data_IF_092641337931
#
_entry.id   IF_092641337931
#
_cell.length_a   1.000
_cell.length_b   1.000
_cell.length_c   1.000
_cell.angle_alpha   90.00
_cell.angle_beta   90.00
_cell.angle_gamma   90.00
#
_symmetry.space_group_name_H-M   'P 1'
#
loop_
_entity.id
_entity.type
_entity.pdbx_description
1 polymer ?
#
# COMPACT_ATOMS: atom_id res chain seq x y z
N UNK A 1 1.61 2.92 -4.89
CA UNK A 1 2.09 3.32 -6.14
C UNK A 1 1.89 2.80 -7.17
N UNK A 2 2.11 1.29 -7.35
CA UNK A 2 1.64 0.34 -8.74
C UNK A 2 0.37 0.06 -8.76
N UNK A 3 -0.70 0.14 -7.44
CA UNK A 3 -1.86 -0.06 -7.61
C UNK A 3 -2.76 1.02 -8.10
N UNK A 4 -2.07 2.56 -7.93
CA UNK A 4 -2.69 3.48 -8.16
C UNK A 4 -2.37 3.99 -9.80
N UNK A 5 -1.13 3.52 -10.28
CA UNK A 5 -0.91 3.68 -12.00
C UNK A 5 -2.15 2.41 -12.74
N UNK A 6 -1.99 1.36 -11.79
CA UNK A 6 -2.94 0.81 -12.56
C UNK A 6 -4.41 1.56 -13.12
N UNK A 7 -4.81 1.76 -11.58
CA UNK A 7 -6.27 2.83 -12.20
C UNK A 7 -6.42 3.64 -13.07
N UNK A 8 -4.86 4.60 -12.78
CA UNK A 8 -5.06 5.70 -14.32
C UNK A 8 -5.24 4.90 -15.91
N UNK A 9 -3.68 3.77 -15.55
CA UNK A 9 -3.89 3.11 -17.22
C UNK A 9 -5.20 2.39 -17.54
N UNK A 10 -6.56 2.65 -16.78
CA UNK A 10 -7.97 1.95 -16.99
C UNK A 10 -8.60 3.41 -17.13
N UNK A 11 -7.87 4.27 -17.23
CA UNK A 11 -8.41 5.52 -17.74
C UNK A 11 -8.97 6.55 -16.64
N UNK A 12 -8.97 5.83 -15.55
CA UNK A 12 -9.70 6.59 -14.01
C UNK A 12 -8.49 8.14 -13.60
N UNK A 13 -8.74 9.08 -13.12
CA UNK A 13 -8.02 9.77 -12.70
C UNK A 13 -7.51 9.77 -11.33
N UNK A 14 -7.27 8.97 -10.24
CA UNK A 14 -7.38 8.55 -9.41
C UNK A 14 -6.10 10.01 -8.89
N UNK A 15 -6.72 9.94 -7.57
CA UNK A 15 -6.29 10.60 -6.10
C UNK A 15 -5.37 10.08 -5.67
N UNK A 16 -3.72 9.94 -5.40
CA UNK A 16 -3.04 9.08 -4.26
C UNK A 16 -2.64 10.27 -3.10
N UNK A 17 -3.48 10.05 -1.72
CA UNK A 17 -2.90 11.06 -1.03
C UNK A 17 -2.08 9.71 -0.03
N UNK A 18 -0.98 10.77 0.33
CA UNK A 18 0.48 10.44 1.30
C UNK A 18 0.44 10.64 2.51
N UNK A 19 -0.18 9.42 3.24
CA UNK A 19 -0.05 9.73 4.86
C UNK A 19 1.53 8.43 5.42
N UNK A 20 2.00 8.57 4.48
CA UNK A 20 2.96 7.25 5.49
C UNK A 20 4.46 8.39 5.83
N UNK A 21 4.53 8.34 7.26
CA UNK A 21 5.38 9.04 7.67
C UNK A 21 6.35 8.17 8.00
N UNK A 22 6.47 6.83 7.77
CA UNK A 22 7.19 6.10 8.28
C UNK A 22 8.44 5.44 7.72
N UNK A 23 8.02 5.09 6.20
CA UNK A 23 8.88 5.00 5.70
C UNK A 23 9.42 6.41 4.45
N UNK A 24 10.67 6.68 5.51
CA UNK A 24 11.76 7.88 4.83
C UNK A 24 12.45 7.63 3.83
N UNK A 25 12.21 6.68 3.08
CA UNK A 25 13.12 6.46 1.94
C UNK A 25 12.50 5.68 0.33
N UNK A 26 10.86 5.66 0.61
CA UNK A 26 10.43 5.45 -0.35
C UNK A 26 8.72 6.26 -0.34
N UNK A 27 9.25 7.48 -0.56
CA UNK A 27 8.06 8.91 -0.32
C UNK A 27 7.19 8.84 -1.82
N UNK A 28 6.19 8.78 -1.87
CA UNK A 28 5.72 9.18 -2.97
C UNK A 28 6.00 10.61 -3.96
N UNK A 29 5.53 11.03 -2.94
CA UNK A 29 6.17 12.73 -3.31
C UNK A 29 7.50 13.11 -4.43
N UNK A 30 8.70 11.94 -4.20
CA UNK A 30 9.38 12.09 -5.01
C UNK A 30 9.32 11.61 -6.40
N UNK A 31 8.14 10.68 -6.45
CA UNK A 31 7.49 10.45 -7.95
C UNK A 31 6.72 11.21 -9.00
N UNK A 32 6.54 12.52 -8.18
CA UNK A 32 5.79 13.48 -8.41
C UNK A 32 5.15 13.65 -10.00
N UNK A 33 6.26 13.62 -10.82
CA UNK A 33 6.44 13.86 -12.07
C UNK A 33 5.77 12.61 -12.66
N UNK A 34 6.01 11.64 -11.91
CA UNK A 34 5.57 10.07 -13.09
C UNK A 34 4.41 10.55 -12.55
N UNK A 35 3.73 10.11 -11.12
CA UNK A 35 2.41 10.40 -11.01
C UNK A 35 1.50 11.11 -12.35
N UNK A 36 1.80 12.17 -11.91
CA UNK A 36 1.06 13.24 -13.00
C UNK A 36 1.58 13.03 -14.31
N UNK A 37 2.10 12.57 -15.30
CA UNK A 37 2.55 12.35 -16.13
C UNK A 37 1.25 11.19 -16.46
N UNK A 38 1.18 10.49 -15.47
CA UNK A 38 0.84 8.85 -15.55
C UNK A 38 -0.84 9.74 -15.65
N UNK A 39 -1.70 10.43 -15.37
CA UNK A 39 -3.11 10.75 -14.69
C UNK A 39 -3.29 11.01 -13.45
N UNK A 40 -2.34 10.36 -12.40
CA UNK A 40 -2.38 10.51 -11.12
C UNK A 40 -2.60 12.00 -10.63
N UNK A 41 -3.24 12.56 -9.31
CA UNK A 41 -3.35 13.66 -8.42
C UNK A 41 -2.37 13.02 -7.38
N UNK A 42 -1.51 13.64 -6.99
CA UNK A 42 -0.67 13.31 -5.77
C UNK A 42 -0.85 15.05 -4.74
N UNK A 43 -1.66 14.13 -3.39
CA UNK A 43 -2.22 14.99 -2.18
C UNK A 43 -0.60 14.19 -1.32
N UNK A 44 0.09 15.28 -0.83
CA UNK A 44 1.08 14.65 -0.20
C UNK A 44 1.73 16.37 0.70
N UNK A 45 2.32 16.26 1.74
CA UNK A 45 2.88 17.31 2.36
C UNK A 45 3.99 17.76 1.03
N UNK A 46 3.86 19.31 1.40
CA UNK A 46 4.57 20.57 0.46
C UNK A 46 5.27 21.37 1.59
N UNK A 47 6.47 21.69 0.50
CA UNK A 47 7.72 22.38 0.89
C UNK A 47 6.75 23.70 2.06
N UNK A 48 7.66 24.11 3.28
CA UNK A 48 8.93 23.29 3.81
C UNK A 48 8.69 22.22 4.60
N UNK A 49 7.78 21.86 4.46
CA UNK A 49 7.00 20.38 5.41
C UNK A 49 7.74 18.56 4.26
N UNK A 50 8.09 19.39 3.45
CA UNK A 50 8.61 17.75 2.51
C UNK A 50 9.93 17.08 2.85
N UNK A 51 11.00 18.44 3.88
CA UNK A 51 11.79 17.09 4.10
C UNK A 51 11.49 17.18 5.83
N UNK A 52 10.51 17.73 5.96
CA UNK A 52 10.38 17.21 8.03
C UNK A 52 9.58 16.20 7.85
N UNK A 53 10.19 15.15 9.05
CA UNK A 53 9.33 14.32 9.71
C UNK A 53 8.67 14.80 10.73
N UNK A 54 7.65 15.22 10.18
CA UNK A 54 6.29 16.01 10.84
C UNK A 54 5.38 14.90 10.48
N UNK A 55 4.58 14.68 10.96
CA UNK A 55 3.16 14.19 10.80
C UNK A 55 2.41 15.65 10.56
N UNK A 56 2.68 16.00 9.35
CA UNK A 56 1.97 17.25 8.58
C UNK A 56 1.00 16.79 7.97
N UNK A 57 -0.49 16.62 8.04
CA UNK A 57 -1.85 16.15 6.97
C UNK A 57 -1.72 17.33 5.93
N UNK A 58 -1.85 17.02 5.02
CA UNK A 58 -2.13 18.03 3.68
C UNK A 58 -3.72 18.46 4.22
N UNK A 59 -3.59 19.64 3.67
CA UNK A 59 -5.05 20.06 4.21
C UNK A 59 -6.26 19.66 2.91
N UNK A 60 -5.93 19.84 2.16
CA UNK A 60 -6.88 18.89 1.06
C UNK A 60 -7.40 17.37 1.34
N UNK A 61 -6.91 16.66 2.31
CA UNK A 61 -7.56 15.33 2.69
C UNK A 61 -9.09 15.13 2.45
N UNK A 62 -9.25 15.95 3.59
CA UNK A 62 -11.22 15.89 3.24
C UNK A 62 -11.88 16.36 2.32
N UNK A 63 -10.93 17.43 1.66
CA UNK A 63 -11.89 17.61 0.59
C UNK A 63 -12.35 16.20 -0.28
N UNK A 64 -10.69 15.83 -0.74
CA UNK A 64 -10.28 14.61 -1.61
C UNK A 64 -11.22 13.40 -1.44
N UNK A 65 -11.15 13.01 0.13
CA UNK A 65 -11.87 12.20 0.84
C UNK A 65 -13.61 12.38 0.22
N UNK A 66 -14.24 13.47 0.46
CA UNK A 66 -15.72 13.58 0.38
C UNK A 66 -15.64 13.87 -1.28
N UNK A 67 -15.22 13.34 -2.11
CA UNK A 67 -15.24 13.68 -3.25
C UNK A 67 -15.44 12.18 -4.18
N UNK A 68 -17.37 12.44 -4.77
CA UNK A 68 -17.46 10.64 -4.96
C UNK A 68 -17.47 10.51 -6.42
N UNK A 69 -16.71 11.25 -7.07
CA UNK A 69 -16.50 11.26 -8.61
C UNK A 69 -15.17 10.69 -8.92
N UNK A 70 -14.64 10.49 -8.38
CA UNK A 70 -12.87 10.35 -8.54
C UNK A 70 -12.15 8.67 -7.42
N UNK A 71 -11.57 7.72 -8.05
CA UNK A 71 -11.12 6.80 -7.12
C UNK A 71 -9.90 7.62 -5.68
N UNK A 72 -10.29 7.30 -5.21
CA UNK A 72 -9.05 8.00 -3.86
C UNK A 72 -8.24 6.57 -3.37
N UNK A 73 -7.03 6.82 -3.62
CA UNK A 73 -6.12 5.27 -3.06
C UNK A 73 -5.42 6.51 -1.83
N UNK A 74 -5.42 5.84 -0.64
CA UNK A 74 -4.21 6.68 0.77
C UNK A 74 -3.63 5.59 1.15
N UNK A 75 -2.66 5.76 1.27
CA UNK A 75 -1.23 5.41 1.64
C UNK A 75 -1.09 5.73 3.14
N UNK A 76 -1.03 4.54 3.48
CA UNK A 76 -0.56 4.88 4.99
C UNK A 76 0.38 4.02 5.80
N UNK A 77 1.12 4.14 6.30
CA UNK A 77 1.96 3.41 7.18
C UNK A 77 1.75 2.40 8.10
N UNK A 78 2.17 1.17 7.89
CA UNK A 78 1.95 -0.11 9.39
C UNK A 78 1.70 0.18 10.53
N UNK A 79 2.01 1.44 11.43
CA UNK A 79 2.55 1.98 12.23
C UNK A 79 1.06 2.57 13.19
N UNK A 80 1.10 2.47 14.41
CA UNK A 80 0.37 3.34 14.99
C UNK A 80 -0.38 4.39 15.40
N UNK A 81 0.72 5.58 15.10
CA UNK A 81 0.94 6.05 14.99
C UNK A 81 0.14 6.76 13.69
N UNK A 82 0.53 6.69 12.63
CA UNK A 82 0.00 6.94 10.79
C UNK A 82 -1.41 6.64 11.12
N UNK A 83 -1.69 5.50 11.26
CA UNK A 83 -3.07 5.23 11.43
C UNK A 83 -4.11 5.71 12.13
N UNK A 84 -3.98 6.59 13.06
CA UNK A 84 -4.72 7.62 14.20
C UNK A 84 -4.87 8.57 13.33
N UNK A 85 -3.96 9.15 12.44
CA UNK A 85 -4.76 10.71 11.19
C UNK A 85 -5.47 10.15 11.01
N UNK A 86 -6.30 8.48 10.21
CA UNK A 86 -7.72 8.21 10.10
C UNK A 86 -8.93 8.75 10.68
N UNK A 87 -8.31 8.34 11.97
CA UNK A 87 -9.77 8.81 12.77
C UNK A 87 -10.35 10.02 12.80
N UNK A 88 -9.77 11.02 11.98
CA UNK A 88 -10.61 12.71 12.01
C UNK A 88 -11.36 12.85 10.65
N UNK A 89 -10.86 11.55 10.00
CA UNK A 89 -12.29 11.50 8.63
C UNK A 89 -13.18 9.90 8.74
N UNK A 90 -12.85 9.47 10.19
CA UNK A 90 -13.61 7.95 10.24
C UNK A 90 -15.04 8.25 10.01
N UNK A 91 -15.52 9.03 9.71
CA UNK A 91 -17.44 9.39 9.75
C UNK A 91 -17.48 9.37 8.04
N UNK A 92 -16.78 10.31 7.27
CA UNK A 92 -16.45 10.35 5.97
C UNK A 92 -15.99 8.85 5.37
N UNK A 93 -15.14 7.98 5.79
CA UNK A 93 -14.34 7.04 5.60
C UNK A 93 -15.43 5.69 5.39
N UNK A 94 -16.22 5.90 6.76
CA UNK A 94 -17.27 5.16 6.99
C UNK A 94 -18.77 4.95 6.23
N UNK A 95 -18.79 5.87 5.61
CA UNK A 95 -20.07 6.58 5.29
C UNK A 95 -19.47 6.17 3.53
N UNK A 96 -18.69 5.95 3.30
CA UNK A 96 -18.17 5.66 1.24
C UNK A 96 -18.05 4.57 1.29
N UNK A 97 -18.09 3.79 0.43
CA UNK A 97 -17.94 2.41 -0.34
C UNK A 97 -16.45 2.23 -0.05
N UNK A 98 -15.79 1.44 0.90
CA UNK A 98 -14.24 2.03 0.42
C UNK A 98 -13.20 0.01 0.66
N UNK A 99 -12.51 0.00 0.43
CA UNK A 99 -11.41 -1.76 0.73
C UNK A 99 -10.46 -0.95 1.47
N UNK A 100 -10.29 -1.45 2.46
CA UNK A 100 -9.29 -0.93 3.66
C UNK A 100 -8.17 -2.38 2.87
N UNK A 101 -7.40 -1.94 2.51
CA UNK A 101 -6.38 -3.52 2.14
C UNK A 101 -4.63 -3.79 3.34
N UNK A 102 -4.71 -4.47 3.75
CA UNK A 102 -3.79 -5.09 4.61
C UNK A 102 -2.04 -5.58 3.83
N UNK A 103 -1.41 -4.86 3.23
CA UNK A 103 -0.18 -5.37 2.12
C UNK A 103 0.84 -6.16 3.24
N UNK A 104 0.82 -7.36 2.96
CA UNK A 104 1.72 -8.45 3.85
C UNK A 104 3.16 -8.63 2.62
N UNK A 105 4.30 -8.65 3.46
CA UNK A 105 5.38 -9.41 2.59
C UNK A 105 5.55 -10.26 4.01
N UNK A 106 5.60 -11.92 3.79
CA UNK A 106 5.92 -12.80 4.47
C UNK A 106 7.29 -13.26 4.89
N UNK A 107 8.42 -11.92 4.33
CA UNK A 107 9.84 -12.42 4.67
C UNK A 107 9.87 -10.85 5.60
N UNK A 108 9.24 -10.29 5.89
CA UNK A 108 9.65 -8.77 6.82
C UNK A 108 9.88 -9.67 7.92
N UNK A 109 10.49 -9.01 9.13
CA UNK A 109 10.54 -9.29 10.26
C UNK A 109 8.79 -9.18 10.77
N UNK A 110 8.82 -9.94 12.01
CA UNK A 110 7.56 -10.18 12.76
C UNK A 110 5.83 -10.61 11.47
N UNK A 111 6.36 -10.94 10.61
CA UNK A 111 5.15 -11.40 9.65
C UNK A 111 5.55 -12.71 8.49
N UNK A 112 6.31 -13.82 9.00
CA UNK A 112 7.05 -14.96 8.58
C UNK A 112 5.69 -15.93 8.80
N UNK A 113 5.00 -15.56 9.34
CA UNK A 113 3.47 -17.23 10.12
C UNK A 113 2.06 -16.25 10.01
N UNK A 114 1.31 -16.98 9.86
CA UNK A 114 -0.12 -16.57 10.05
C UNK A 114 -0.38 -16.29 11.02
N UNK A 115 0.15 -16.35 12.55
CA UNK A 115 -0.17 -15.63 13.69
C UNK A 115 0.24 -14.71 13.62
N UNK A 116 1.35 -14.00 13.61
CA UNK A 116 2.24 -13.41 13.57
C UNK A 116 1.52 -12.05 12.45
N UNK A 117 0.85 -12.10 11.69
CA UNK A 117 0.18 -11.66 10.64
C UNK A 117 -1.21 -11.19 11.27
N UNK A 118 -2.26 -12.57 11.51
CA UNK A 118 -3.29 -11.99 12.03
C UNK A 118 -3.67 -11.00 13.71
N UNK A 119 -2.20 -10.89 14.35
CA UNK A 119 -1.88 -10.43 15.50
C UNK A 119 -1.57 -8.78 15.13
N UNK A 120 -0.99 -8.21 13.69
CA UNK A 120 -0.09 -7.35 13.29
C UNK A 120 -1.43 -6.90 12.41
N UNK A 121 -2.75 -7.45 11.73
CA UNK A 121 -3.94 -6.93 11.49
C UNK A 121 -4.92 -6.35 12.40
N UNK A 122 -5.23 -7.50 13.67
CA UNK A 122 -5.82 -6.93 14.47
C UNK A 122 -5.50 -5.67 15.37
N UNK A 123 -4.25 -5.48 15.38
CA UNK A 123 -3.64 -4.29 15.99
C UNK A 123 -3.94 -2.88 15.38
N UNK A 124 -3.72 -3.05 13.77
CA UNK A 124 -3.94 -1.69 13.33
C UNK A 124 -5.33 -1.63 12.70
N UNK A 125 -6.13 -2.74 13.04
CA UNK A 125 -7.54 -2.41 12.35
C UNK A 125 -7.81 -1.15 13.74
N UNK A 126 -7.66 -1.87 15.23
CA UNK A 126 -7.95 -1.09 16.46
C UNK A 126 -7.30 -0.09 16.79
N UNK A 127 -6.24 0.45 15.96
CA UNK A 127 -6.03 1.77 15.94
C UNK A 127 -6.21 2.70 15.07
N UNK A 128 -6.64 2.19 13.89
CA UNK A 128 -7.29 2.60 12.73
C UNK A 128 -8.70 2.85 12.97
N UNK A 129 -9.20 2.44 13.69
CA UNK A 129 -10.79 2.39 14.20
C UNK A 129 -11.63 1.87 12.19
N UNK A 130 -11.08 1.35 11.35
CA UNK A 130 -11.13 1.27 10.04
C UNK A 130 -11.48 -0.58 9.77
N UNK A 131 -11.95 -1.45 9.57
CA UNK A 131 -12.11 -2.50 9.84
C UNK A 131 -11.23 -2.84 8.23
N UNK A 132 -10.26 -4.14 8.33
CA UNK A 132 -9.88 -4.54 7.13
C UNK A 132 -10.36 -5.01 6.69
N UNK A 133 -10.45 -4.84 4.89
CA UNK A 133 -11.57 -5.84 4.29
C UNK A 133 -10.90 -6.70 3.31
N UNK A 134 -9.58 -6.64 3.13
CA UNK A 134 -8.70 -8.03 2.72
C UNK A 134 -7.17 -8.10 2.87
N UNK A 135 -6.84 -9.24 2.64
CA UNK A 135 -5.21 -8.74 2.28
C UNK A 135 -4.50 -8.65 1.02
N UNK A 136 -3.53 -8.16 0.92
CA UNK A 136 -2.78 -8.40 -0.54
C UNK A 136 -1.49 -9.03 -0.20
N UNK A 137 -1.15 -10.03 -0.87
CA UNK A 137 0.18 -10.90 -0.96
C UNK A 137 1.14 -10.26 -1.90
N UNK A 138 2.07 -9.57 -1.03
CA UNK A 138 3.36 -8.81 -1.83
C UNK A 138 4.74 -9.47 -1.25
N UNK A 139 4.96 -10.65 -1.18
CA UNK A 139 6.20 -11.29 -0.75
C UNK A 139 6.99 -11.29 -1.76
N UNK A 140 7.87 -10.57 -1.16
CA UNK A 140 9.42 -10.16 -2.25
C UNK A 140 10.36 -10.14 -1.00
N UNK A 141 11.77 -10.09 -1.97
CA UNK A 141 12.98 -9.90 -1.96
C UNK A 141 14.00 -8.99 -2.63
N UNK A 142 13.09 -8.42 -2.73
CA UNK A 142 13.95 -7.67 -3.93
C UNK A 142 14.54 -7.99 -5.54
N UNK A 143 15.59 -7.87 -5.32
CA UNK A 143 16.30 -8.22 -6.72
C UNK A 143 16.35 -9.89 -6.48
N UNK A 144 16.70 -10.25 -5.30
CA UNK A 144 16.39 -12.06 -5.22
C UNK A 144 15.49 -12.63 -4.82
N UNK A 145 14.07 -11.29 -5.44
CA UNK A 145 12.78 -12.67 -5.84
C UNK A 145 12.45 -13.53 -6.46
N UNK A 146 12.03 -14.55 -6.09
CA UNK A 146 12.10 -15.68 -6.98
C UNK A 146 10.39 -16.28 -6.88
N UNK A 147 9.69 -16.94 -7.73
CA UNK A 147 8.12 -17.84 -8.18
C UNK A 147 8.17 -17.83 -6.73
N UNK A 148 9.00 -19.47 -5.95
CA UNK A 148 8.85 -19.87 -5.13
C UNK A 148 9.05 -18.90 -4.39
N UNK A 149 9.55 -17.98 -3.70
CA UNK A 149 9.37 -16.92 -2.63
C UNK A 149 7.86 -16.60 -2.33
N UNK A 150 7.56 -15.76 -3.78
CA UNK A 150 6.11 -15.49 -3.68
C UNK A 150 4.70 -16.57 -3.52
N UNK A 151 5.38 -17.38 -4.09
CA UNK A 151 4.11 -18.70 -3.67
C UNK A 151 4.17 -18.98 -2.20
N UNK A 152 5.40 -19.26 -1.30
CA UNK A 152 5.56 -19.53 -0.01
C UNK A 152 4.94 -18.73 0.57
N UNK A 153 5.20 -17.22 0.09
CA UNK A 153 4.39 -16.08 1.47
C UNK A 153 2.83 -16.28 1.12
N UNK A 154 2.70 -16.82 0.16
CA UNK A 154 1.14 -16.49 -0.63
C UNK A 154 0.57 -17.36 0.02
N UNK A 155 0.84 -18.72 0.43
CA UNK A 155 0.55 -20.19 1.47
C UNK A 155 0.37 -19.30 2.47
N UNK A 156 1.46 -18.61 3.43
CA UNK A 156 1.39 -18.03 4.40
C UNK A 156 -0.08 -17.26 5.08
N UNK A 157 0.00 -16.02 3.65
CA UNK A 157 -1.01 -15.39 3.99
C UNK A 157 -2.27 -15.45 3.91
N UNK A 158 -2.14 -16.61 2.55
CA UNK A 158 -3.84 -17.20 2.63
C UNK A 158 -4.26 -17.98 4.10
N UNK A 159 -3.34 -18.50 4.46
CA UNK A 159 -3.82 -19.04 6.20
C UNK A 159 -4.16 -18.00 7.08
N UNK A 160 -3.46 -16.92 7.46
CA UNK A 160 -4.33 -15.71 8.19
C UNK A 160 -5.25 -14.84 7.48
N UNK A 161 -5.61 -15.41 6.18
CA UNK A 161 -6.60 -15.07 5.62
C UNK A 161 -7.93 -15.33 6.08
N UNK A 162 -7.83 -16.67 5.64
CA UNK A 162 -8.82 -18.11 6.15
C UNK A 162 -9.16 -17.82 7.69
N UNK A 163 -8.18 -17.72 8.31
CA UNK A 163 -8.47 -17.48 9.86
C UNK A 163 -9.12 -16.14 10.72
N UNK A 164 -9.00 -14.83 9.53
CA UNK A 164 -9.81 -13.59 9.51
C UNK A 164 -10.89 -13.84 9.11
N UNK A 165 -11.50 -14.13 7.90
CA UNK A 165 -12.48 -14.18 7.18
C UNK A 165 -12.27 -13.10 5.66
N UNK A 166 -11.02 -12.79 5.65
CA UNK A 166 -11.01 -11.95 4.96
C UNK A 166 -10.29 -12.52 3.37
N UNK A 167 -10.78 -12.08 2.42
CA UNK A 167 -10.31 -12.24 0.94
C UNK A 167 -8.94 -11.71 0.68
N UNK A 168 -7.94 -12.62 0.03
CA UNK A 168 -6.80 -12.07 -0.70
C UNK A 168 -7.35 -11.57 -1.74
N UNK A 169 -6.93 -10.10 -1.86
CA UNK A 169 -7.42 -9.37 -3.07
C UNK A 169 -6.72 -9.33 -4.16
N UNK A 170 -5.28 -9.89 -4.24
CA UNK A 170 -4.96 -10.18 -5.35
C UNK A 170 -3.31 -10.41 -4.78
N UNK A 171 -2.45 -11.43 -5.34
CA UNK A 171 -0.72 -11.63 -5.57
C UNK A 171 0.28 -10.15 -6.64
N UNK A 172 0.79 -9.58 -5.92
CA UNK A 172 1.77 -8.71 -6.35
C UNK A 172 2.95 -9.19 -6.95
N UNK A 173 3.69 -9.60 -7.89
CA UNK A 173 4.89 -9.74 -8.61
C UNK A 173 5.02 -9.00 -9.46
N UNK A 174 6.74 -9.00 -9.58
CA UNK A 174 7.44 -8.41 -10.71
C UNK A 174 6.39 -9.00 -12.06
N UNK A 175 6.86 -8.23 -12.75
CA UNK A 175 6.28 -8.61 -14.30
C UNK A 175 7.29 -9.74 -14.97
N UNK A 176 8.49 -9.68 -14.58
CA UNK A 176 9.27 -11.28 -15.38
C UNK A 176 8.60 -12.18 -14.44
N UNK A 177 8.12 -11.93 -13.21
CA UNK A 177 7.79 -13.31 -12.51
C UNK A 177 6.61 -13.53 -12.29
N UNK A 178 5.34 -12.55 -12.74
CA UNK A 178 4.09 -13.29 -12.65
C UNK A 178 3.82 -13.78 -13.78
N UNK A 179 4.13 -13.93 -15.11
CA UNK A 179 3.65 -14.78 -16.25
C UNK A 179 4.39 -16.58 -15.32
N UNK A 180 3.05 -17.27 -15.01
CA UNK A 180 3.37 -18.61 -14.57
C UNK A 180 3.71 -18.39 -12.91
N UNK A 181 2.94 -17.97 -12.34
CA UNK A 181 3.19 -17.72 -10.73
C UNK A 181 1.77 -18.84 -10.63
N UNK A 182 1.84 -20.14 -10.32
CA UNK A 182 0.78 -21.06 -9.48
C UNK A 182 0.89 -20.46 -7.88
N UNK A 183 -0.74 -19.39 -8.31
CA UNK A 183 -1.15 -18.93 -7.19
C UNK A 183 -2.55 -18.54 -7.34
N UNK A 184 -3.65 -19.34 -6.31
CA UNK A 184 -4.65 -18.42 -6.78
C UNK A 184 -5.28 -17.24 -6.99
N UNK A 185 -6.56 -17.28 -7.72
CA UNK A 185 -7.49 -15.70 -7.72
C UNK A 185 -5.94 -14.69 -8.35
N UNK A 186 -6.07 -13.28 -8.52
CA UNK A 186 -5.51 -12.17 -9.25
C UNK A 186 -4.27 -11.78 -8.83
N UNK A 187 -3.51 -11.91 -10.03
CA UNK A 187 -1.74 -12.08 -10.00
C UNK A 187 -1.63 -10.10 -10.55
N UNK A 188 -1.26 -9.34 -9.95
CA UNK A 188 -1.19 -7.88 -10.38
C UNK A 188 0.38 -7.83 -10.40
N UNK A 189 0.85 -7.82 -12.18
CA UNK A 189 1.82 -7.79 -12.27
C UNK A 189 2.25 -6.52 -12.34
N UNK A 190 3.46 -6.39 -11.33
CA UNK A 190 3.88 -5.11 -11.07
C UNK A 190 5.27 -4.66 -11.76
N UNK A 191 5.44 -3.58 -12.22
CA UNK A 191 6.97 -2.97 -12.84
C UNK A 191 7.79 -2.45 -11.45
N UNK A 192 8.79 -2.60 -11.57
CA UNK A 192 10.40 -1.83 -10.28
C UNK A 192 9.91 -0.77 -11.31
N UNK A 193 8.92 0.67 -11.22
CA UNK A 193 8.95 1.68 -11.50
C UNK A 193 10.35 1.99 -10.89
N UNK A 194 10.63 1.74 -9.69
CA UNK A 194 11.12 1.96 -8.74
C UNK A 194 12.74 1.08 -8.61
N UNK A 195 13.25 1.72 -9.82
CA UNK A 195 15.26 2.23 -8.94
C UNK A 195 15.17 3.46 -8.01
N UNK A 196 14.10 2.69 -6.90
CA UNK A 196 14.55 3.00 -6.06
C UNK A 196 15.94 2.45 -5.66
N UNK A 197 16.86 3.07 -5.96
CA UNK A 197 18.01 2.59 -5.66
C UNK A 197 18.37 3.08 -4.35
N UNK A 198 18.59 1.42 -3.66
CA UNK A 198 19.06 1.77 -2.18
C UNK A 198 19.95 2.68 -1.58
N UNK A 199 19.44 3.34 -0.42
CA UNK A 199 20.27 4.72 -0.39
C UNK A 199 21.34 5.11 -0.19
N UNK A 200 22.56 3.94 -0.66
CA UNK A 200 23.74 3.89 -0.83
C UNK A 200 24.12 3.33 -2.69
N UNK A 201 22.80 3.30 -3.39
CA UNK A 201 23.20 3.56 -4.98
C UNK A 201 23.55 4.41 -5.44
N UNK A 202 23.08 5.70 -4.50
CA UNK A 202 23.29 7.29 -5.39
C UNK A 202 24.52 7.49 -4.61
N UNK A 203 25.37 6.66 -4.56
CA UNK A 203 27.20 7.02 -3.85
C UNK A 203 28.04 6.07 -4.69
N UNK A 204 27.51 5.45 -5.94
CA UNK A 204 28.33 4.56 -6.84
C UNK A 204 28.10 5.50 -8.06
#
# INVERSE_FOLDING_TARGET
>A
MNYVLALADARARPWLVDLDTVTPFYRSRDLRDLLEQAGVRLVAPRAPFEAADLPAVPAEVGAVLGSDREPVVVDLGGDAIGTRVLGAWHDQLSAAPHSALYVVNARRPFSGDAQSIIHAVRRLAAAARIGVTGLVSNTHLGDRTTRKIIQDGDRVIRQAAEQLGLPVAFVAARRDLADGLDVPGTVMAIDNHLHLASPWARWD
#
